data_IF_704114532611
#
_entry.id   IF_704114532611
#
_cell.length_a   1.000
_cell.length_b   1.000
_cell.length_c   1.000
_cell.angle_alpha   90.00
_cell.angle_beta   90.00
_cell.angle_gamma   90.00
#
_symmetry.space_group_name_H-M   'P 1'
#
loop_
_entity.id
_entity.type
_entity.pdbx_description
1 polymer ?
#
# COMPACT_ATOMS: atom_id res chain seq x y z
N UNK A 1 -13.34 -31.44 -23.68
CA UNK A 1 -14.59 -30.65 -22.41
C UNK A 1 -12.70 -30.10 -21.71
N UNK A 2 -12.11 -28.84 -21.88
CA UNK A 2 -11.06 -28.66 -21.83
C UNK A 2 -11.46 -27.45 -20.31
N UNK A 3 -12.64 -27.35 -19.67
CA UNK A 3 -12.95 -26.13 -18.70
C UNK A 3 -13.04 -26.44 -16.96
N UNK A 4 -12.94 -27.87 -16.91
CA UNK A 4 -13.28 -28.76 -15.28
C UNK A 4 -12.28 -28.05 -14.50
N UNK A 5 -11.04 -28.35 -14.49
CA UNK A 5 -10.21 -28.62 -13.86
C UNK A 5 -9.92 -27.11 -13.35
N UNK A 6 -10.09 -25.75 -14.31
CA UNK A 6 -9.73 -24.70 -13.99
C UNK A 6 -10.99 -23.87 -12.97
N UNK A 7 -12.14 -24.26 -13.45
CA UNK A 7 -13.43 -24.35 -12.47
C UNK A 7 -13.24 -24.62 -10.68
N UNK A 8 -13.17 -26.13 -10.98
CA UNK A 8 -12.89 -26.80 -9.72
C UNK A 8 -11.61 -25.65 -8.94
N UNK A 9 -11.07 -25.57 -9.21
CA UNK A 9 -9.58 -24.68 -8.63
C UNK A 9 -10.25 -22.94 -8.11
N UNK A 10 -10.64 -22.46 -9.49
CA UNK A 10 -11.42 -21.42 -8.38
C UNK A 10 -12.99 -21.36 -6.89
N UNK A 11 -13.94 -23.05 -7.14
CA UNK A 11 -14.40 -23.30 -6.18
C UNK A 11 -13.78 -23.46 -5.27
N UNK A 12 -12.56 -24.33 -5.22
CA UNK A 12 -12.09 -24.71 -4.04
C UNK A 12 -11.21 -23.60 -3.50
N UNK A 13 -10.60 -22.90 -4.27
CA UNK A 13 -10.07 -21.15 -3.73
C UNK A 13 -11.03 -20.51 -3.10
N UNK A 14 -12.33 -20.19 -3.30
CA UNK A 14 -13.71 -19.45 -3.39
C UNK A 14 -14.02 -20.60 -1.50
N UNK A 15 -13.89 -21.69 -1.62
CA UNK A 15 -13.95 -22.20 -0.53
C UNK A 15 -12.94 -21.83 0.42
N UNK A 16 -11.98 -22.45 0.05
CA UNK A 16 -11.10 -21.90 1.52
C UNK A 16 -10.82 -20.94 1.84
N UNK A 17 -11.03 -19.80 0.95
CA UNK A 17 -11.02 -18.54 1.57
C UNK A 17 -12.50 -17.84 1.97
N UNK A 18 -13.18 -18.73 2.25
CA UNK A 18 -14.62 -18.51 2.92
C UNK A 18 -14.36 -18.98 4.02
N UNK A 19 -13.79 -20.24 4.25
CA UNK A 19 -13.22 -20.63 5.10
C UNK A 19 -12.38 -20.27 6.26
N UNK A 20 -11.41 -19.62 5.94
CA UNK A 20 -10.43 -19.09 6.82
C UNK A 20 -9.29 -19.88 6.46
N UNK A 21 -8.85 -21.15 5.67
CA UNK A 21 -8.02 -22.15 5.56
C UNK A 21 -6.85 -21.58 4.76
N UNK A 22 -6.90 -20.42 4.24
CA UNK A 22 -5.55 -19.75 3.87
C UNK A 22 -5.34 -17.98 4.56
N UNK A 23 -4.00 -17.91 4.29
CA UNK A 23 -3.39 -16.88 4.85
C UNK A 23 -3.85 -15.73 3.19
N UNK A 24 -4.79 -14.58 3.93
CA UNK A 24 -4.82 -13.59 2.45
C UNK A 24 -3.49 -13.31 1.68
N UNK A 25 -4.05 -13.18 0.59
CA UNK A 25 -2.93 -12.34 0.10
C UNK A 25 -3.32 -11.56 -1.44
N UNK A 26 -4.84 -11.03 -0.74
CA UNK A 26 -5.44 -9.92 -1.90
C UNK A 26 -6.94 -9.79 -0.68
N UNK A 27 -6.97 -8.93 -1.31
CA UNK A 27 -8.27 -8.32 -0.88
C UNK A 27 -9.60 -9.23 -1.79
N UNK A 28 -10.94 -9.20 -0.96
CA UNK A 28 -12.05 -9.89 -1.56
C UNK A 28 -11.69 -9.08 -3.27
N UNK A 29 -12.51 -9.98 -4.20
CA UNK A 29 -12.91 -9.56 -5.20
C UNK A 29 -13.81 -8.29 -5.76
N UNK A 30 -14.70 -7.97 -4.90
CA UNK A 30 -15.63 -7.08 -4.95
C UNK A 30 -15.01 -5.75 -4.00
N UNK A 31 -13.77 -5.63 -3.45
CA UNK A 31 -13.31 -4.89 -2.63
C UNK A 31 -12.67 -3.85 -3.76
N UNK A 32 -12.68 -2.35 -3.51
CA UNK A 32 -12.37 -1.17 -4.28
C UNK A 32 -10.39 -1.18 -4.35
N UNK A 33 -9.89 -2.25 -3.32
CA UNK A 33 -8.67 -2.76 -3.59
C UNK A 33 -8.22 -4.11 -3.65
N UNK A 34 -9.21 -4.81 -4.67
CA UNK A 34 -9.08 -5.93 -4.74
C UNK A 34 -7.55 -6.24 -5.65
N UNK A 35 -6.86 -5.26 -6.26
CA UNK A 35 -5.79 -5.62 -6.87
C UNK A 35 -4.59 -5.17 -6.47
N UNK A 36 -4.67 -4.89 -4.98
CA UNK A 36 -3.55 -5.14 -3.84
C UNK A 36 -3.52 -6.35 -3.27
N UNK A 37 -2.02 -6.95 -4.05
CA UNK A 37 -1.21 -8.12 -3.43
C UNK A 37 -0.02 -7.96 -1.91
N UNK A 38 0.11 -8.62 -1.55
CA UNK A 38 0.88 -8.94 -0.52
C UNK A 38 1.26 -10.72 -0.49
N UNK A 39 2.35 -10.91 0.18
CA UNK A 39 2.99 -11.93 0.17
C UNK A 39 2.69 -12.45 1.67
N UNK A 40 1.45 -13.51 1.59
CA UNK A 40 0.91 -14.09 2.61
C UNK A 40 2.00 -14.70 3.90
N UNK A 41 2.67 -15.29 3.40
CA UNK A 41 4.12 -15.61 4.23
C UNK A 41 4.50 -15.14 5.40
N UNK A 42 4.47 -13.27 5.03
CA UNK A 42 4.58 -12.50 5.84
C UNK A 42 3.86 -11.53 6.41
N UNK A 43 2.85 -11.80 6.18
CA UNK A 43 1.44 -11.41 6.57
C UNK A 43 0.32 -11.87 6.99
N UNK A 44 0.71 -12.53 8.01
CA UNK A 44 -0.10 -13.90 9.19
C UNK A 44 -1.61 -13.27 9.06
N UNK A 45 -2.53 -13.37 8.09
CA UNK A 45 -3.73 -12.29 8.39
C UNK A 45 -4.45 -13.64 7.88
N UNK A 46 -5.35 -14.35 8.62
CA UNK A 46 -6.84 -15.11 7.89
C UNK A 46 -7.58 -14.74 6.83
N UNK A 47 -7.97 -15.40 6.05
CA UNK A 47 -8.71 -14.92 4.97
C UNK A 47 -10.31 -14.79 5.39
N UNK A 48 -10.73 -14.89 6.33
CA UNK A 48 -12.27 -14.96 6.80
C UNK A 48 -12.06 -13.24 7.38
N UNK A 49 -11.10 -12.52 7.84
CA UNK A 49 -10.73 -11.47 7.87
C UNK A 49 -11.95 -10.27 7.36
N UNK A 50 -12.32 -9.05 7.86
CA UNK A 50 -13.42 -8.19 7.25
C UNK A 50 -12.50 -7.66 6.74
N UNK A 51 -12.28 -6.78 5.04
CA UNK A 51 -11.39 -5.61 4.45
C UNK A 51 -10.72 -4.89 5.50
N UNK A 52 -11.08 -4.19 6.05
CA UNK A 52 -11.12 -3.09 6.69
C UNK A 52 -9.88 -3.58 8.18
N UNK A 53 -10.43 -4.84 8.21
CA UNK A 53 -9.40 -5.46 9.30
C UNK A 53 -7.87 -6.25 8.93
N UNK A 54 -8.19 -6.48 7.55
CA UNK A 54 -7.24 -6.81 6.69
C UNK A 54 -6.57 -5.29 6.64
N UNK A 55 -6.46 -4.49 6.15
CA UNK A 55 -6.22 -3.13 5.81
C UNK A 55 -5.16 -2.78 7.12
N UNK A 56 -5.95 -2.85 8.29
CA UNK A 56 -5.29 -2.31 9.95
C UNK A 56 -4.13 -3.22 9.51
N UNK A 57 -4.82 -4.50 9.94
CA UNK A 57 -3.22 -5.83 10.50
C UNK A 57 -2.51 -5.43 9.52
N UNK A 58 -2.20 -4.41 7.82
CA UNK A 58 -1.29 -4.22 7.62
C UNK A 58 -0.62 -3.16 7.59
N UNK A 59 -1.09 -2.08 7.79
CA UNK A 59 -0.78 -0.77 8.56
C UNK A 59 -0.27 -1.25 9.73
N UNK A 60 -0.44 -1.74 10.77
CA UNK A 60 -0.08 -2.15 11.96
C UNK A 60 1.10 -3.01 11.98
N UNK A 61 1.52 -3.89 10.16
CA UNK A 61 2.56 -4.48 10.73
C UNK A 61 3.52 -3.50 9.93
N UNK A 62 3.18 -2.80 9.00
CA UNK A 62 4.13 -1.67 8.29
C UNK A 62 4.58 -0.61 8.98
N UNK A 63 3.71 -0.24 9.88
CA UNK A 63 4.40 0.78 11.36
C UNK A 63 5.22 -0.06 12.37
N UNK A 64 5.54 -0.92 12.35
CA UNK A 64 6.38 -1.82 13.17
C UNK A 64 7.47 -1.68 12.44
N UNK A 65 7.13 -2.52 11.21
CA UNK A 65 8.37 -3.04 9.74
C UNK A 65 8.08 -2.24 8.67
N UNK A 66 8.58 -1.18 8.30
CA UNK A 66 8.16 -0.50 7.62
C UNK A 66 9.19 -1.27 6.13
N UNK A 67 9.99 -1.96 5.88
CA UNK A 67 10.65 -2.64 5.23
C UNK A 67 9.83 -3.84 4.54
N UNK A 68 8.65 -4.28 5.17
CA UNK A 68 7.74 -5.11 4.67
C UNK A 68 7.04 -4.54 3.35
N UNK A 69 7.12 -3.41 3.48
CA UNK A 69 6.36 -2.58 2.28
C UNK A 69 6.62 -3.21 0.20
N UNK A 70 7.80 -3.53 0.89
CA UNK A 70 8.55 -3.95 -0.42
C UNK A 70 7.85 -5.55 -0.80
N UNK A 71 6.88 -6.11 0.36
CA UNK A 71 6.21 -7.28 0.05
C UNK A 71 4.84 -7.03 -1.08
N UNK A 72 4.50 -6.08 -0.82
CA UNK A 72 3.33 -5.69 -1.50
C UNK A 72 3.39 -4.70 -2.78
N UNK A 73 2.25 -5.08 -3.18
CA UNK A 73 2.01 -4.79 -5.19
C UNK A 73 0.85 -3.98 -5.13
N UNK A 74 0.65 -2.90 -5.70
CA UNK A 74 -0.22 -1.90 -5.87
C UNK A 74 -0.78 -1.51 -4.39
N UNK A 75 0.04 -1.01 -3.80
CA UNK A 75 -0.42 -0.56 -2.07
C UNK A 75 -1.63 0.55 -1.97
N UNK A 76 -2.46 0.22 -0.49
CA UNK A 76 -3.59 1.29 -0.60
C UNK A 76 -3.30 2.20 -0.99
N UNK A 77 -4.20 3.49 -0.37
CA UNK A 77 -3.70 4.64 0.19
C UNK A 77 -3.23 4.81 1.54
N UNK A 78 -3.60 4.10 2.43
CA UNK A 78 -3.63 3.90 3.71
C UNK A 78 -2.46 3.16 3.92
N UNK A 79 -1.90 2.39 3.50
CA UNK A 79 -0.71 1.51 3.93
C UNK A 79 0.26 2.63 3.36
N UNK A 80 0.13 3.56 1.92
CA UNK A 80 1.29 4.54 1.26
C UNK A 80 1.82 5.66 2.33
N UNK A 81 0.52 6.19 2.96
CA UNK A 81 0.30 6.77 4.16
C UNK A 81 1.13 6.42 5.17
N UNK A 82 1.29 5.13 5.87
CA UNK A 82 1.84 4.59 6.87
C UNK A 82 3.63 4.35 6.56
N UNK A 83 3.84 4.40 5.48
CA UNK A 83 4.93 4.33 4.87
C UNK A 83 5.98 5.90 5.01
N UNK A 84 5.01 6.68 4.46
CA UNK A 84 5.43 8.27 4.91
C UNK A 84 5.56 8.60 5.82
N UNK A 85 4.12 8.89 6.78
CA UNK A 85 4.88 8.43 8.52
C UNK A 85 6.03 8.13 8.76
N UNK A 86 6.55 7.07 8.58
CA UNK A 86 7.71 6.36 8.82
C UNK A 86 9.09 7.21 8.19
N UNK A 87 8.93 7.95 7.13
CA UNK A 87 9.84 8.35 6.22
C UNK A 87 10.03 9.77 7.11
N UNK A 88 9.07 10.36 7.74
CA UNK A 88 9.03 11.82 7.96
C UNK A 88 9.36 11.46 9.77
N UNK A 89 9.17 10.21 10.18
CA UNK A 89 10.02 10.07 11.80
C UNK A 89 11.35 9.93 11.42
N UNK A 90 11.97 9.25 10.77
CA UNK A 90 13.23 8.84 10.16
C UNK A 90 13.91 10.43 10.09
N UNK A 91 13.38 11.39 8.89
CA UNK A 91 13.85 12.54 8.76
C UNK A 91 13.96 13.59 10.14
N UNK A 92 12.63 13.25 11.08
CA UNK A 92 12.88 14.40 12.25
C UNK A 92 13.85 14.07 13.24
N UNK A 93 13.94 12.70 13.02
CA UNK A 93 15.26 11.95 14.28
C UNK A 93 16.09 12.45 13.71
N UNK A 94 16.92 12.53 12.46
CA UNK A 94 18.01 13.30 11.59
C UNK A 94 18.63 11.56 12.06
N UNK A 95 18.57 10.72 12.33
CA UNK A 95 18.86 9.27 12.00
C UNK A 95 18.69 8.85 10.48
N UNK A 96 20.09 8.22 10.13
CA UNK A 96 19.85 7.93 8.64
C UNK A 96 19.06 8.37 7.75
N UNK A 97 19.67 9.25 6.33
CA UNK A 97 18.62 9.29 5.44
C UNK A 97 17.49 8.59 4.91
N UNK A 98 16.24 8.56 5.00
CA UNK A 98 15.24 7.36 4.93
C UNK A 98 15.05 6.73 3.49
N UNK A 99 16.37 6.87 2.39
CA UNK A 99 16.60 6.57 1.06
C UNK A 99 16.09 5.53 1.02
N UNK A 100 16.35 4.26 1.69
CA UNK A 100 15.75 3.08 1.28
C UNK A 100 14.28 3.00 1.58
N UNK A 101 13.27 3.49 2.39
CA UNK A 101 12.02 3.81 2.66
C UNK A 101 11.65 4.76 1.27
N UNK A 102 12.16 5.63 0.72
CA UNK A 102 11.96 6.63 -0.57
C UNK A 102 11.61 5.54 -1.49
N UNK A 103 13.21 4.85 -1.26
CA UNK A 103 12.95 3.60 -2.81
C UNK A 103 11.73 2.79 -2.87
N UNK A 104 11.45 1.99 -1.51
CA UNK A 104 9.85 1.38 -2.05
C UNK A 104 8.96 2.20 -2.31
N UNK A 105 8.83 3.16 -1.86
CA UNK A 105 7.59 3.64 -2.40
C UNK A 105 7.49 4.55 -3.54
N UNK A 106 8.90 4.92 -4.17
CA UNK A 106 9.06 5.07 -5.86
C UNK A 106 8.56 3.69 -6.78
N UNK A 107 9.29 2.88 -6.06
CA UNK A 107 8.79 1.49 -7.18
C UNK A 107 7.54 0.99 -6.65
N UNK A 108 6.63 0.99 -5.76
CA UNK A 108 5.30 0.87 -5.98
C UNK A 108 4.93 1.67 -6.75
N UNK A 109 5.04 3.22 -7.15
CA UNK A 109 4.68 4.32 -8.11
C UNK A 109 4.59 3.40 -9.50
N UNK A 110 5.49 2.76 -9.50
CA UNK A 110 6.04 2.28 -10.92
C UNK A 110 4.58 1.73 -11.71
N UNK A 111 4.05 0.97 -10.14
CA UNK A 111 2.81 0.47 -11.16
C UNK A 111 1.91 1.73 -11.81
N UNK A 112 1.22 1.66 -12.48
CA UNK A 112 0.07 2.63 -13.00
C UNK A 112 -1.20 2.33 -12.35
N UNK A 113 -1.23 1.31 -11.48
CA UNK A 113 -2.74 0.69 -10.68
C UNK A 113 -2.76 0.69 -9.26
N UNK A 114 -1.56 1.58 -8.75
CA UNK A 114 -1.06 2.28 -7.25
C UNK A 114 -1.95 3.61 -7.27
N UNK A 115 -3.44 3.08 -6.60
CA UNK A 115 -3.93 4.30 -6.40
C UNK A 115 -3.00 5.23 -5.34
N UNK A 116 -3.30 6.85 -5.70
CA UNK A 116 -2.74 7.77 -5.09
C UNK A 116 -3.14 8.28 -3.80
N UNK A 117 -2.10 7.90 -2.98
CA UNK A 117 -2.22 8.41 -1.48
C UNK A 117 -2.33 10.02 -1.60
N UNK A 118 -1.74 10.93 -1.90
CA UNK A 118 -1.46 12.53 -1.83
C UNK A 118 -0.76 12.66 -2.95
N UNK A 119 -1.95 13.69 -3.55
CA UNK A 119 -2.39 14.04 -4.54
C UNK A 119 -0.86 15.08 -5.45
N UNK A 120 -0.66 14.65 -6.35
CA UNK A 120 0.45 15.18 -6.65
C UNK A 120 1.87 14.32 -6.83
N UNK A 121 2.11 13.02 -6.19
CA UNK A 121 3.01 12.19 -5.64
C UNK A 121 3.52 11.78 -6.51
N UNK A 122 3.12 11.19 -7.71
CA UNK A 122 3.17 10.04 -8.89
C UNK A 122 4.01 11.20 -9.73
N UNK A 123 3.51 12.96 -10.19
CA UNK A 123 4.07 13.56 -10.95
C UNK A 123 5.48 14.37 -10.06
N UNK A 124 5.81 14.24 -8.86
CA UNK A 124 7.36 14.44 -8.21
C UNK A 124 8.18 13.06 -8.23
N UNK A 125 7.04 12.26 -8.36
CA UNK A 125 8.30 10.78 -8.98
C UNK A 125 8.42 10.75 -10.47
N UNK A 126 7.80 11.26 -10.99
CA UNK A 126 7.77 11.05 -12.66
C UNK A 126 8.97 12.38 -13.00
N UNK A 127 8.51 13.74 -12.14
CA UNK A 127 9.19 14.76 -12.86
C UNK A 127 10.90 14.14 -12.18
N UNK A 128 11.20 13.61 -10.97
CA UNK A 128 12.59 13.48 -10.63
C UNK A 128 13.28 11.99 -11.49
N UNK A 129 11.88 11.08 -11.94
CA UNK A 129 12.83 10.12 -12.84
C UNK A 129 12.82 10.52 -14.29
N UNK A 130 12.39 11.58 -14.55
CA UNK A 130 12.76 12.30 -16.17
C UNK A 130 14.05 13.25 -15.62
N UNK A 131 14.56 13.47 -14.64
CA UNK A 131 15.67 14.76 -14.61
C UNK A 131 16.70 13.93 -13.97
N UNK A 132 16.82 12.59 -13.60
CA UNK A 132 17.95 12.13 -13.33
C UNK A 132 18.04 10.97 -12.82
N UNK A 133 19.36 10.18 -11.97
CA UNK A 133 18.91 8.72 -11.88
C UNK A 133 18.32 8.78 -10.27
N UNK A 134 18.36 7.31 -9.66
CA UNK A 134 17.48 7.05 -8.75
C UNK A 134 17.70 8.27 -7.42
N UNK A 135 18.91 8.66 -7.16
CA UNK A 135 19.02 9.33 -6.44
C UNK A 135 18.59 11.15 -6.33
N UNK A 136 18.40 11.38 -7.51
CA UNK A 136 17.58 12.79 -7.72
C UNK A 136 16.12 12.63 -7.55
N UNK A 137 15.73 11.70 -7.96
CA UNK A 137 14.23 10.66 -7.75
C UNK A 137 13.98 10.94 -6.48
N UNK A 138 14.48 10.03 -5.41
CA UNK A 138 14.67 10.51 -3.75
C UNK A 138 14.87 11.46 -3.02
N UNK A 139 15.68 12.71 -3.77
CA UNK A 139 15.94 13.90 -2.92
C UNK A 139 14.31 14.77 -3.32
N UNK A 140 14.46 14.76 -4.85
CA UNK A 140 12.70 15.02 -5.19
C UNK A 140 11.26 14.71 -4.03
N UNK A 141 11.53 12.90 -4.31
CA UNK A 141 10.29 13.12 -3.11
C UNK A 141 10.25 13.80 -1.99
N UNK A 142 11.41 13.41 -1.54
CA UNK A 142 11.31 13.55 0.16
C UNK A 142 11.51 15.39 0.37
N UNK A 143 11.60 15.59 -1.01
CA UNK A 143 11.40 17.21 -0.97
C UNK A 143 9.60 17.40 -1.02
N UNK A 144 9.48 16.85 -1.35
CA UNK A 144 7.55 17.47 -1.83
C UNK A 144 7.85 16.51 -0.37
N UNK A 145 7.88 15.69 0.42
CA UNK A 145 7.16 15.68 1.51
C UNK A 145 7.30 16.05 2.59
N UNK A 146 8.53 16.64 2.60
CA UNK A 146 8.87 17.78 3.36
C UNK A 146 8.31 18.88 3.23
N UNK A 147 7.84 19.65 2.11
CA UNK A 147 6.94 20.62 1.51
C UNK A 147 5.66 20.43 2.56
N UNK A 148 5.22 19.34 2.89
CA UNK A 148 4.22 19.17 3.23
C UNK A 148 3.97 19.02 4.59
N UNK A 149 3.88 19.66 6.02
CA UNK A 149 3.48 19.25 7.33
C UNK A 149 2.54 18.15 7.27
N UNK A 150 2.01 17.06 8.14
CA UNK A 150 1.67 16.36 8.64
C UNK A 150 0.54 15.59 8.11
N UNK A 151 0.83 14.64 7.48
CA UNK A 151 -0.29 13.79 7.18
C UNK A 151 -1.27 13.08 8.44
N UNK A 152 -0.63 13.22 9.60
CA UNK A 152 -0.65 12.19 11.01
C UNK A 152 -1.42 12.96 11.79
N UNK A 153 -1.99 14.03 11.70
CA UNK A 153 -2.81 14.69 12.34
C UNK A 153 -4.56 14.78 12.40
N UNK A 154 -4.89 13.23 12.37
CA UNK A 154 -6.53 13.96 12.87
C UNK A 154 -7.49 13.08 11.72
N UNK A 155 -7.50 13.43 10.50
CA UNK A 155 -8.73 13.47 9.62
C UNK A 155 -8.46 11.59 8.70
N UNK A 156 -7.63 11.09 9.05
CA UNK A 156 -7.76 9.67 7.98
C UNK A 156 -8.17 8.32 9.14
N UNK A 157 -8.82 8.51 9.72
CA UNK A 157 -9.43 7.59 11.05
C UNK A 157 -11.06 7.37 10.84
N UNK A 158 -11.64 8.44 9.83
CA UNK A 158 -12.84 7.53 9.63
C UNK A 158 -13.31 7.82 8.03
N UNK A 159 -13.13 7.17 7.48
CA UNK A 159 -13.54 7.06 6.27
C UNK A 159 -14.70 5.52 6.51
N UNK A 160 -15.80 5.48 7.19
CA UNK A 160 -16.93 4.54 7.25
C UNK A 160 -18.43 5.50 6.50
N UNK A 161 -17.66 6.45 5.65
CA UNK A 161 -18.77 7.55 5.28
C UNK A 161 -19.17 7.12 3.52
N UNK A 162 -20.02 7.52 2.95
CA UNK A 162 -20.28 6.74 1.66
C UNK A 162 -19.51 8.14 0.91
N UNK A 163 -18.89 8.26 -0.16
CA UNK A 163 -18.62 9.20 -1.34
C UNK A 163 -20.26 9.50 -2.14
N UNK A 164 -20.48 10.62 -1.02
CA UNK A 164 -21.27 11.93 -1.78
C UNK A 164 -20.56 12.18 -3.18
N UNK A 165 -20.83 11.86 -4.63
CA UNK A 165 -20.97 12.47 -5.51
C UNK A 165 -21.01 14.35 -4.92
N UNK A 166 -20.44 14.86 -5.58
CA UNK A 166 -20.98 16.41 -5.66
C UNK A 166 -21.03 16.83 -6.71
N UNK A 167 -22.32 17.40 -7.38
CA UNK A 167 -22.13 17.40 -8.68
C UNK A 167 -22.02 18.83 -9.84
#
# INVERSE_FOLDING_TARGET
MPALIPTLLKVMAQVSRVCGFETASSFPPDHIHARTRWRGAYFDIASDRKPEQIERAMCEALANTPSLFELIENPTPRMQLTLVAAIESRMRRSSNMPDDLAVLLIKAYASPHTMEAIPGMRDAIEQGARDGDMQECIGVLLGFIRARPSFVDGDIIDSGAPLRLVR
#
